data_IF_649906274563
#
_entry.id   IF_649906274563
#
_cell.length_a   1.000
_cell.length_b   1.000
_cell.length_c   1.000
_cell.angle_alpha   90.00
_cell.angle_beta   90.00
_cell.angle_gamma   90.00
#
_symmetry.space_group_name_H-M   'P 1'
#
loop_
_entity.id
_entity.type
_entity.pdbx_description
1 polymer ?
#
# COMPACT_ATOMS: atom_id res chain seq x y z
N UNK A 1 62.58 37.31 -2.23
CA UNK A 1 62.01 36.73 -3.18
C UNK A 1 61.25 35.39 -2.73
N UNK A 2 60.54 35.05 -2.45
CA UNK A 2 59.08 35.56 -3.02
C UNK A 2 58.72 34.17 -2.66
N UNK A 3 57.79 33.42 -0.93
CA UNK A 3 57.24 32.75 -0.67
C UNK A 3 55.89 32.93 -0.40
N UNK A 4 54.84 33.23 -1.16
CA UNK A 4 53.70 33.96 -0.92
C UNK A 4 52.56 33.72 -1.84
N UNK A 5 53.04 32.33 -2.74
CA UNK A 5 51.99 32.11 -3.40
C UNK A 5 50.96 30.92 -3.57
N UNK A 6 51.27 30.01 -2.70
CA UNK A 6 50.72 28.50 -2.90
C UNK A 6 49.56 28.19 -1.78
N UNK A 7 49.15 29.42 -1.24
CA UNK A 7 47.20 28.49 -0.39
C UNK A 7 46.59 29.03 -0.87
N UNK A 8 46.29 29.61 -2.21
CA UNK A 8 44.89 30.01 -2.73
C UNK A 8 43.64 29.08 -3.96
N UNK A 9 44.21 28.10 -4.23
CA UNK A 9 44.05 26.88 -5.47
C UNK A 9 43.69 24.93 -4.40
N UNK A 10 42.97 25.46 -3.22
CA UNK A 10 42.80 24.40 -2.42
C UNK A 10 40.73 24.13 -2.22
N UNK A 11 39.72 25.35 -2.25
CA UNK A 11 38.75 25.72 -1.82
C UNK A 11 37.79 25.66 -2.58
N UNK A 12 37.98 25.08 -4.32
CA UNK A 12 36.87 25.12 -5.06
C UNK A 12 36.58 23.27 -5.04
N UNK A 13 37.48 22.57 -5.39
CA UNK A 13 37.35 21.62 -5.53
C UNK A 13 36.71 20.93 -4.29
N UNK A 14 36.94 21.35 -3.09
CA UNK A 14 35.95 20.29 -1.87
C UNK A 14 34.40 20.78 -1.76
N UNK A 15 34.59 22.17 -2.39
CA UNK A 15 32.55 22.69 -2.24
C UNK A 15 31.98 21.60 -3.27
N UNK A 16 32.57 21.36 -4.90
CA UNK A 16 31.82 21.01 -6.27
C UNK A 16 32.23 19.38 -5.51
N UNK A 17 32.56 18.99 -4.95
CA UNK A 17 32.51 17.70 -4.26
C UNK A 17 31.60 17.43 -3.15
N UNK A 18 31.47 18.26 -2.62
CA UNK A 18 30.30 18.33 -1.33
C UNK A 18 28.75 18.70 -1.58
N UNK A 19 29.11 19.16 -3.05
CA UNK A 19 27.30 19.21 -3.56
C UNK A 19 27.11 18.33 -4.40
N UNK A 20 27.90 17.62 -4.80
CA UNK A 20 27.87 16.67 -5.53
C UNK A 20 27.55 15.25 -4.88
N UNK A 21 28.10 15.30 -3.62
CA UNK A 21 27.89 14.41 -3.11
C UNK A 21 25.88 14.27 -2.11
N UNK A 22 26.08 16.24 -1.95
CA UNK A 22 24.47 16.20 -1.27
C UNK A 22 23.52 15.80 -2.89
N UNK A 23 23.44 15.92 -4.01
CA UNK A 23 22.71 15.81 -5.03
C UNK A 23 22.44 14.11 -5.26
N UNK A 24 23.38 13.61 -4.91
CA UNK A 24 23.46 11.74 -5.09
C UNK A 24 22.78 11.62 -3.85
N UNK A 25 22.80 12.30 -2.37
CA UNK A 25 21.90 11.64 -1.17
C UNK A 25 20.53 12.00 -1.09
N UNK A 26 20.46 13.36 -2.19
CA UNK A 26 18.96 13.72 -2.56
C UNK A 26 18.11 12.74 -3.32
N UNK A 27 18.94 12.00 -4.08
CA UNK A 27 18.14 11.04 -4.97
C UNK A 27 17.59 9.46 -4.92
N UNK A 28 18.76 9.18 -3.84
CA UNK A 28 18.08 8.21 -3.01
C UNK A 28 17.33 7.93 -2.06
N UNK A 29 16.45 8.85 -1.54
CA UNK A 29 15.24 9.23 -0.64
C UNK A 29 14.18 9.88 -1.97
N UNK A 30 14.14 10.44 -2.83
CA UNK A 30 13.58 10.79 -3.59
C UNK A 30 13.01 9.16 -4.20
N UNK A 31 13.99 8.45 -4.84
CA UNK A 31 13.85 6.94 -5.21
C UNK A 31 12.85 6.48 -4.40
N UNK A 32 13.34 6.56 -2.96
CA UNK A 32 12.18 5.45 -1.82
C UNK A 32 10.71 6.20 -2.07
N UNK A 33 10.74 7.12 -1.94
CA UNK A 33 9.51 8.10 -2.02
C UNK A 33 8.28 7.52 -3.54
N UNK A 34 8.96 7.43 -4.30
CA UNK A 34 8.62 7.03 -5.90
C UNK A 34 8.40 5.90 -5.56
N UNK A 35 9.28 4.78 -5.00
CA UNK A 35 8.83 3.48 -4.97
C UNK A 35 7.61 2.89 -3.82
N UNK A 36 7.64 3.18 -3.08
CA UNK A 36 6.41 3.73 -1.83
C UNK A 36 5.44 4.39 -2.36
N UNK A 37 5.44 5.18 -3.26
CA UNK A 37 4.06 5.62 -3.56
C UNK A 37 3.35 4.50 -4.90
N UNK A 38 4.41 4.35 -5.77
CA UNK A 38 4.39 2.91 -6.56
C UNK A 38 3.61 2.01 -6.21
N UNK A 39 4.20 1.52 -5.15
CA UNK A 39 4.10 0.51 -4.44
C UNK A 39 2.83 0.23 -3.70
N UNK A 40 2.42 1.54 -3.06
CA UNK A 40 0.68 1.81 -2.89
C UNK A 40 0.04 1.50 -3.61
N UNK A 41 0.03 2.87 -4.39
CA UNK A 41 -1.08 2.84 -5.78
C UNK A 41 -1.01 0.73 -6.87
N UNK A 42 0.05 0.76 -6.74
CA UNK A 42 -0.05 -0.91 -7.23
C UNK A 42 -0.86 -2.14 -6.22
N UNK A 43 -0.04 -1.84 -4.91
CA UNK A 43 -1.05 -2.58 -3.89
C UNK A 43 -2.11 -2.36 -4.18
N UNK A 44 -2.95 -1.64 -4.37
CA UNK A 44 -4.50 -0.58 -3.87
C UNK A 44 -5.11 -1.65 -5.14
N UNK A 45 -4.33 -1.57 -6.28
CA UNK A 45 -5.19 -2.22 -7.19
C UNK A 45 -5.13 -3.63 -7.59
N UNK A 46 -3.96 -3.81 -7.42
CA UNK A 46 -3.28 -5.78 -7.02
C UNK A 46 -4.56 -6.33 -6.40
N UNK A 47 -5.15 -5.56 -4.89
CA UNK A 47 -6.20 -6.12 -4.34
C UNK A 47 -7.33 -6.90 -5.03
N UNK A 48 -7.62 -5.91 -6.10
CA UNK A 48 -8.79 -6.38 -6.87
C UNK A 48 -8.66 -7.38 -7.96
N UNK A 49 -7.67 -8.13 -7.78
CA UNK A 49 -7.08 -9.25 -8.91
C UNK A 49 -8.26 -10.19 -8.36
N UNK A 50 -8.36 -10.72 -7.22
CA UNK A 50 -9.02 -11.85 -7.31
C UNK A 50 -10.85 -11.51 -6.83
N UNK A 51 -11.17 -10.67 -7.26
CA UNK A 51 -12.55 -10.26 -7.98
C UNK A 51 -12.83 -10.48 -9.04
N UNK A 52 -14.10 -11.42 -8.80
CA UNK A 52 -15.08 -12.19 -9.65
C UNK A 52 -15.38 -11.75 -11.10
N UNK A 53 -15.88 -10.32 -11.17
CA UNK A 53 -16.40 -9.11 -12.12
C UNK A 53 -15.57 -7.96 -11.54
N UNK A 54 -15.85 -7.51 -12.81
CA UNK A 54 -15.29 -5.69 -13.22
C UNK A 54 -16.40 -4.98 -12.56
N UNK A 55 -17.70 -4.79 -12.75
CA UNK A 55 -18.61 -4.49 -11.69
C UNK A 55 -18.56 -4.39 -10.25
N UNK A 56 -17.70 -5.59 -9.54
CA UNK A 56 -17.34 -5.54 -8.36
C UNK A 56 -16.58 -4.98 -8.03
N UNK A 57 -15.46 -4.01 -8.30
CA UNK A 57 -14.45 -3.72 -8.07
C UNK A 57 -15.10 -2.50 -7.49
N UNK A 58 -15.00 -1.94 -6.40
CA UNK A 58 -15.34 -0.91 -5.92
C UNK A 58 -13.91 -0.07 -4.61
N UNK A 59 -14.34 1.22 -5.35
CA UNK A 59 -13.02 1.77 -4.18
C UNK A 59 -13.68 1.89 -2.59
N UNK A 60 -12.75 1.26 -1.67
CA UNK A 60 -13.25 1.28 -0.39
C UNK A 60 -12.13 1.46 0.96
N UNK A 61 -11.99 2.26 1.74
CA UNK A 61 -11.07 2.59 2.99
C UNK A 61 -10.77 1.78 3.22
N UNK A 62 -11.40 -0.07 3.19
CA UNK A 62 -10.58 -1.34 4.13
C UNK A 62 -9.48 -1.41 3.08
N UNK A 63 -9.60 -1.51 1.71
CA UNK A 63 -8.38 -1.77 1.01
C UNK A 63 -6.93 -0.70 0.91
N UNK A 64 -7.91 0.93 1.04
CA UNK A 64 -6.89 1.67 1.51
C UNK A 64 -6.43 1.58 2.49
N UNK A 65 -6.98 1.40 3.41
CA UNK A 65 -5.74 0.90 5.41
C UNK A 65 -4.81 -0.29 4.81
N UNK A 66 -5.14 -1.06 3.88
CA UNK A 66 -4.26 -2.46 3.68
C UNK A 66 -3.41 -1.92 3.01
N UNK A 67 -3.61 -1.58 1.98
CA UNK A 67 -2.45 -1.02 1.49
C UNK A 67 -1.66 -0.08 2.04
N UNK A 68 -2.09 0.95 2.76
CA UNK A 68 -1.28 1.61 3.65
C UNK A 68 -0.29 0.97 4.88
N UNK A 69 -0.81 0.14 5.53
CA UNK A 69 -0.01 -1.46 6.22
C UNK A 69 0.68 -1.82 5.47
N UNK A 70 0.65 -2.25 4.27
CA UNK A 70 1.67 -2.95 3.43
C UNK A 70 2.81 -2.23 3.21
N UNK A 71 2.40 -0.77 2.79
CA UNK A 71 3.51 0.10 2.32
C UNK A 71 4.40 0.67 3.43
N UNK A 72 3.78 0.60 4.73
CA UNK A 72 4.57 0.84 5.92
C UNK A 72 5.48 -0.38 6.11
N UNK A 73 5.30 -1.34 6.29
CA UNK A 73 6.20 -2.67 6.52
C UNK A 73 7.25 -2.37 5.41
N UNK A 74 6.66 -2.52 4.10
CA UNK A 74 7.87 -2.58 3.22
C UNK A 74 8.62 -1.03 3.31
N UNK A 75 8.36 0.00 3.89
CA UNK A 75 9.14 0.96 4.07
C UNK A 75 10.28 0.87 5.10
N UNK A 76 9.92 -0.10 6.01
CA UNK A 76 10.54 -0.13 7.31
C UNK A 76 11.54 -1.47 7.23
N UNK A 77 11.06 -2.46 5.96
CA UNK A 77 12.00 -3.52 5.53
C UNK A 77 13.05 -2.75 4.55
N UNK A 78 13.07 -2.10 3.71
CA UNK A 78 14.09 -1.38 2.33
C UNK A 78 14.51 -1.02 3.74
N UNK A 79 14.38 0.25 4.34
CA UNK A 79 15.52 0.96 5.27
C UNK A 79 16.24 -0.28 5.78
N UNK A 80 15.78 -1.31 6.84
CA UNK A 80 16.59 -2.18 7.82
C UNK A 80 17.58 -3.33 6.42
N UNK A 81 17.18 -3.55 5.26
CA UNK A 81 17.92 -4.26 4.47
C UNK A 81 19.05 -3.26 3.72
N UNK A 82 18.66 -1.87 2.83
CA UNK A 82 19.06 -1.04 2.56
C UNK A 82 19.71 -0.17 3.38
N UNK A 83 20.07 0.11 4.63
CA UNK A 83 20.58 1.31 5.44
C UNK A 83 21.81 1.60 5.11
N UNK A 84 22.46 0.76 4.22
CA UNK A 84 24.11 1.40 4.10
C UNK A 84 23.98 2.08 2.81
N UNK A 85 23.07 2.30 1.86
CA UNK A 85 22.70 3.10 0.80
C UNK A 85 22.20 4.32 1.23
N UNK A 86 21.28 4.71 2.22
CA UNK A 86 20.89 5.80 3.06
C UNK A 86 22.05 6.59 4.15
N UNK A 87 22.41 7.16 3.49
CA UNK A 87 23.45 8.25 4.13
C UNK A 87 23.35 8.83 5.80
N UNK A 88 21.82 9.42 5.51
CA UNK A 88 21.66 10.47 6.51
C UNK A 88 20.59 9.49 8.15
N UNK A 89 21.24 9.21 8.91
CA UNK A 89 20.91 8.56 10.21
C UNK A 89 19.48 9.21 10.83
N UNK A 90 19.45 10.44 11.04
CA UNK A 90 18.56 11.06 11.30
C UNK A 90 17.18 11.10 10.40
N UNK A 91 17.24 10.92 9.22
CA UNK A 91 16.50 10.99 8.14
C UNK A 91 15.69 9.35 8.31
N UNK A 92 16.76 8.90 8.22
CA UNK A 92 16.37 6.93 8.38
C UNK A 92 15.93 6.71 9.87
N UNK A 93 16.34 7.28 10.63
CA UNK A 93 15.42 7.02 12.12
C UNK A 93 14.29 8.07 12.05
N UNK A 94 14.37 9.25 11.24
CA UNK A 94 12.52 9.23 11.34
C UNK A 94 11.55 8.34 10.20
N UNK A 95 12.24 8.14 9.27
CA UNK A 95 11.46 7.26 8.32
C UNK A 95 11.05 5.78 8.97
N UNK A 96 11.97 5.69 9.50
CA UNK A 96 11.70 4.33 10.35
C UNK A 96 10.48 4.29 11.37
N UNK A 97 11.00 5.42 12.46
CA UNK A 97 9.71 6.02 13.16
C UNK A 97 8.72 5.96 12.74
N UNK A 98 8.51 6.70 11.87
CA UNK A 98 7.02 7.70 10.82
C UNK A 98 6.44 5.57 10.52
N UNK A 99 7.29 5.37 9.45
CA UNK A 99 7.03 4.02 9.07
C UNK A 99 5.75 2.90 10.50
N UNK A 100 6.56 3.10 11.44
CA UNK A 100 6.20 2.06 12.58
C UNK A 100 5.01 3.11 13.19
N UNK A 101 5.04 4.09 13.03
CA UNK A 101 3.92 4.74 13.52
C UNK A 101 2.65 4.89 12.84
N UNK A 102 2.93 4.64 11.40
CA UNK A 102 2.10 4.37 10.23
C UNK A 102 1.45 2.88 10.43
N UNK A 103 2.23 1.96 10.32
CA UNK A 103 1.99 0.67 10.37
C UNK A 103 1.14 0.03 11.89
N UNK A 104 1.08 1.02 12.55
CA UNK A 104 0.44 0.63 13.59
C UNK A 104 -0.60 1.38 13.44
N UNK A 105 -0.89 2.35 12.53
CA UNK A 105 -2.23 3.28 12.98
C UNK A 105 -2.99 2.42 11.73
N UNK A 106 -2.45 2.46 10.48
CA UNK A 106 -3.33 0.94 9.87
C UNK A 106 -4.04 -0.19 10.20
N UNK A 107 -3.32 -0.37 11.05
CA UNK A 107 -3.98 -1.82 11.80
C UNK A 107 -4.54 -1.44 12.72
N UNK A 108 -4.73 0.04 13.74
CA UNK A 108 -5.55 0.10 14.81
C UNK A 108 -6.87 0.74 13.64
N UNK A 109 -6.70 1.12 12.50
CA UNK A 109 -8.17 1.61 11.53
C UNK A 109 -8.63 0.45 10.68
N UNK A 110 -8.02 -0.79 11.06
CA UNK A 110 -8.85 -1.99 10.17
C UNK A 110 -9.13 -2.67 11.10
N UNK A 111 -8.79 -2.74 12.65
CA UNK A 111 -9.37 -3.18 13.36
C UNK A 111 -10.60 -2.64 14.32
N UNK A 112 -10.33 -0.77 14.40
CA UNK A 112 -11.55 -0.71 14.87
C UNK A 112 -12.59 -0.29 14.04
N UNK A 113 -12.54 -0.44 12.00
CA UNK A 113 -13.51 -0.42 11.21
C UNK A 113 -13.12 1.70 11.32
N UNK A 114 -12.20 2.33 11.20
CA UNK A 114 -12.40 3.93 11.47
C UNK A 114 -12.95 4.37 9.92
N UNK A 115 -13.85 5.52 10.18
CA UNK A 115 -14.47 5.88 9.26
C UNK A 115 -15.20 5.12 8.35
N UNK A 116 -15.49 3.52 8.40
CA UNK A 116 -16.46 2.75 7.86
C UNK A 116 -17.70 3.03 7.76
N UNK A 117 -18.50 4.07 6.92
CA UNK A 117 -19.62 4.23 7.28
C UNK A 117 -20.55 3.19 6.41
N UNK A 118 -21.81 2.90 6.66
CA UNK A 118 -22.89 1.72 5.82
C UNK A 118 -21.98 1.93 4.33
N UNK A 119 -22.10 2.85 3.78
CA UNK A 119 -21.71 2.85 2.25
C UNK A 119 -20.43 2.09 2.28
N UNK A 120 -19.30 2.71 3.21
CA UNK A 120 -18.38 2.03 2.94
C UNK A 120 -18.17 0.53 3.26
N UNK A 121 -18.80 0.57 4.29
CA UNK A 121 -18.72 -1.07 4.49
C UNK A 121 -19.21 -2.31 3.37
N UNK A 122 -20.10 -1.55 2.89
CA UNK A 122 -20.80 -2.28 1.53
C UNK A 122 -19.99 -2.26 0.24
N UNK A 123 -19.54 -1.12 0.24
CA UNK A 123 -18.02 -1.27 -1.08
C UNK A 123 -17.00 -2.00 -0.42
N UNK A 124 -16.74 -2.30 0.40
CA UNK A 124 -15.27 -3.14 1.07
C UNK A 124 -16.37 -4.88 0.76
N UNK A 125 -17.53 -4.98 1.54
CA UNK A 125 -18.10 -6.88 1.44
C UNK A 125 -18.18 -6.80 -0.17
N UNK A 126 -18.87 -5.53 -1.15
CA UNK A 126 -19.01 -6.52 -2.05
C UNK A 126 -17.99 -7.44 -2.89
N UNK A 127 -16.62 -6.53 -2.81
CA UNK A 127 -15.39 -7.17 -3.37
C UNK A 127 -14.49 -8.29 -2.54
N UNK A 128 -15.05 -8.29 -1.42
CA UNK A 128 -14.42 -9.49 -0.76
C UNK A 128 -15.82 -10.79 -0.57
N UNK A 129 -16.39 -10.54 -1.21
CA UNK A 129 -17.84 -11.74 -1.58
C UNK A 129 -17.48 -12.23 -2.92
N UNK A 130 -17.30 -11.57 -3.70
CA UNK A 130 -16.84 -11.08 -5.46
C UNK A 130 -15.68 -12.40 -5.17
N UNK A 131 -14.55 -11.98 -4.58
CA UNK A 131 -13.25 -13.08 -4.40
C UNK A 131 -14.13 -14.23 -3.75
N UNK A 132 -14.54 -14.57 -3.23
CA UNK A 132 -15.03 -15.81 -2.81
C UNK A 132 -15.60 -16.40 -3.60
N UNK A 133 -16.55 -16.12 -4.33
CA UNK A 133 -17.43 -16.80 -5.92
C UNK A 133 -16.56 -17.34 -6.36
N UNK A 134 -15.22 -16.11 -6.89
CA UNK A 134 -13.62 -16.45 -7.69
C UNK A 134 -13.18 -18.09 -7.51
N UNK A 135 -12.97 -17.63 -6.17
CA UNK A 135 -12.25 -18.67 -5.32
C UNK A 135 -13.44 -20.27 -5.79
N UNK A 136 -14.76 -20.43 -5.63
CA UNK A 136 -15.19 -21.40 -5.79
C UNK A 136 -15.49 -21.84 -6.74
N UNK A 137 -15.33 -20.62 -7.80
CA UNK A 137 -15.91 -21.08 -9.29
C UNK A 137 -14.58 -21.86 -9.70
N UNK A 138 -13.66 -21.27 -9.46
CA UNK A 138 -12.20 -21.80 -9.94
C UNK A 138 -11.01 -22.25 -9.49
N UNK A 139 -11.60 -22.64 -8.23
CA UNK A 139 -10.27 -24.02 -7.48
C UNK A 139 -10.89 -24.75 -8.19
N UNK A 140 -9.51 -25.77 -8.93
CA UNK A 140 -9.93 -27.64 -8.81
C UNK A 140 -10.50 -28.33 -7.71
N UNK A 141 -11.63 -28.34 -7.34
CA UNK A 141 -11.85 -28.75 -6.35
C UNK A 141 -12.75 -30.42 -6.49
N UNK A 142 -12.29 -31.63 -5.61
CA UNK A 142 -12.45 -32.91 -6.34
C UNK A 142 -13.82 -33.77 -5.47
N UNK A 143 -13.10 -32.63 -4.05
CA UNK A 143 -13.94 -33.08 -2.84
C UNK A 143 -15.87 -33.18 -2.80
N UNK A 144 -16.59 -33.96 -2.94
CA UNK A 144 -17.91 -33.49 -2.64
C UNK A 144 -19.05 -32.34 -1.97
N UNK A 145 -17.91 -33.13 -0.75
CA UNK A 145 -18.66 -32.26 0.31
C UNK A 145 -18.28 -30.87 0.10
N UNK A 146 -16.86 -30.32 0.07
CA UNK A 146 -16.32 -29.10 -0.63
C UNK A 146 -16.97 -28.20 -2.26
N UNK A 147 -17.41 -29.49 -2.96
CA UNK A 147 -18.12 -28.93 -4.23
C UNK A 147 -19.62 -28.32 -3.48
N UNK A 148 -19.96 -29.23 -2.89
CA UNK A 148 -21.73 -29.10 -1.99
C UNK A 148 -21.31 -27.43 -1.44
N UNK A 149 -20.58 -27.42 -0.68
CA UNK A 149 -20.50 -26.14 0.42
C UNK A 149 -19.91 -25.19 -0.81
N UNK A 150 -19.34 -25.17 -1.54
CA UNK A 150 -18.92 -23.93 -2.69
C UNK A 150 -20.70 -23.57 -3.25
N UNK A 151 -20.87 -24.75 -4.29
CA UNK A 151 -22.12 -24.40 -4.26
C UNK A 151 -23.45 -23.24 -3.42
N UNK A 152 -22.95 -23.94 -2.53
CA UNK A 152 -23.84 -23.17 -0.97
C UNK A 152 -22.93 -21.55 -1.04
N UNK A 153 -22.14 -21.62 -1.31
CA UNK A 153 -21.13 -20.29 -1.12
C UNK A 153 -21.61 -19.17 -1.92
N UNK A 154 -21.04 -19.77 -3.21
CA UNK A 154 -21.18 -18.60 -4.78
C UNK A 154 -23.51 -18.40 -4.61
N UNK A 155 -23.94 -19.12 -3.97
CA UNK A 155 -25.65 -18.86 -4.20
C UNK A 155 -25.64 -17.26 -3.11
N UNK A 156 -25.38 -17.85 -1.64
CA UNK A 156 -25.38 -17.26 -0.59
C UNK A 156 -25.02 -15.35 -1.33
N UNK A 157 -23.56 -15.34 -1.36
CA UNK A 157 -22.39 -14.41 -1.91
C UNK A 157 -23.24 -14.03 -3.02
N UNK A 158 -23.85 -14.22 -3.91
CA UNK A 158 -24.29 -13.41 -4.79
C UNK A 158 -25.36 -12.94 -4.31
N UNK A 159 -26.36 -13.71 -3.97
CA UNK A 159 -27.17 -12.73 -3.09
C UNK A 159 -26.98 -11.49 -2.19
N UNK A 160 -26.28 -11.82 -1.71
CA UNK A 160 -25.73 -10.44 -0.57
C UNK A 160 -25.02 -9.32 -1.65
N UNK A 161 -24.30 -9.95 -2.46
CA UNK A 161 -23.98 -8.95 -3.34
C UNK A 161 -25.15 -7.99 -3.86
N UNK A 162 -25.94 -9.04 -4.20
CA UNK A 162 -26.91 -7.74 -5.24
C UNK A 162 -27.80 -7.20 -4.09
N UNK A 163 -27.96 -7.59 -3.35
CA UNK A 163 -28.97 -6.81 -2.01
C UNK A 163 -28.41 -5.58 -1.64
N UNK A 164 -26.30 -5.59 -1.64
CA UNK A 164 -25.41 -4.86 -1.07
C UNK A 164 -26.10 -3.56 -2.19
N UNK A 165 -25.31 -3.72 -3.79
CA UNK A 165 -25.58 -3.00 -4.77
C UNK A 165 -26.82 -2.61 -4.97
N UNK A 166 -28.16 -3.21 -4.72
CA UNK A 166 -29.72 -2.45 -4.32
C UNK A 166 -29.51 -1.34 -3.67
N UNK A 167 -29.03 -1.47 -1.96
CA UNK A 167 -29.05 -0.78 -1.13
C UNK A 167 -28.10 0.64 -1.16
N UNK A 168 -26.83 0.29 -1.98
CA UNK A 168 -25.82 1.14 -2.71
C UNK A 168 -26.95 2.60 -3.32
N UNK A 169 -27.54 1.60 -4.11
CA UNK A 169 -28.36 2.37 -5.39
C UNK A 169 -29.46 3.12 -5.26
N UNK A 170 -29.97 2.60 -3.75
CA UNK A 170 -30.79 3.51 -3.21
C UNK A 170 -30.29 4.87 -2.16
N UNK A 171 -28.93 4.60 -1.65
CA UNK A 171 -28.67 5.19 -1.32
C UNK A 171 -27.98 6.61 -1.61
N UNK A 172 -27.98 6.38 -3.16
CA UNK A 172 -27.62 7.45 -4.41
C UNK A 172 -28.75 8.83 -4.29
N UNK A 173 -29.47 7.92 -4.13
CA UNK A 173 -30.90 8.88 -4.83
C UNK A 173 -31.41 9.66 -3.80
N UNK A 174 -30.77 9.33 -2.16
CA UNK A 174 -31.72 10.12 -1.34
C UNK A 174 -30.44 11.49 -1.14
#
# INVERSE_FOLDING_TARGET
>A
MDHKERAKHGKPAKHAKQAAKHGKQGSHYVRLLLMLALSFASMYVLMYAMVDALENVLPNFNQLYMAGLMTAAMAIIELALMGGMYPDKKLNALILGSGAVALVAFWVLIRQQAAISDRQFMKSMIPHHAAAILMCKRAPIRDREIESLCAGIVSSQQAEIDQMKAKLAEMEVR
#
